data_IF_725540820837
#
_entry.id   IF_725540820837
#
_cell.length_a   1.000
_cell.length_b   1.000
_cell.length_c   1.000
_cell.angle_alpha   90.00
_cell.angle_beta   90.00
_cell.angle_gamma   90.00
#
_symmetry.space_group_name_H-M   'P 1'
#
loop_
_entity.id
_entity.type
_entity.pdbx_description
1 polymer ?
#
# COMPACT_ATOMS: atom_id res chain seq x y z
N UNK A 1 20.69 5.99 -1.49
CA UNK A 1 20.10 4.48 -0.64
C UNK A 1 20.57 3.32 -1.51
N UNK A 2 21.17 2.60 -1.61
CA UNK A 2 21.33 1.39 -2.35
C UNK A 2 20.30 0.09 -2.23
N UNK A 3 20.16 -0.11 -1.00
CA UNK A 3 19.38 -1.32 -0.77
C UNK A 3 18.08 -0.69 0.03
N UNK A 4 17.17 -1.17 0.35
CA UNK A 4 16.07 -1.17 0.89
C UNK A 4 15.50 -2.59 1.08
N UNK A 5 15.15 -3.23 2.02
CA UNK A 5 14.61 -4.19 2.35
C UNK A 5 13.20 -4.03 3.25
N UNK A 6 12.01 -4.14 2.91
CA UNK A 6 10.64 -4.43 3.99
C UNK A 6 10.14 -5.39 3.33
N UNK A 7 8.65 -5.83 4.10
CA UNK A 7 7.84 -6.41 4.07
C UNK A 7 6.86 -5.62 2.89
N UNK A 8 5.57 -6.31 2.76
CA UNK A 8 4.20 -6.39 2.41
C UNK A 8 3.61 -6.56 3.13
N UNK A 9 2.19 -6.12 3.21
CA UNK A 9 0.46 -6.56 3.14
C UNK A 9 0.36 -7.47 2.22
N UNK A 10 0.20 -7.45 0.87
CA UNK A 10 0.12 -7.95 -0.01
C UNK A 10 0.74 -7.89 -1.13
N UNK A 11 1.11 -8.66 -2.66
CA UNK A 11 2.52 -8.46 -3.36
C UNK A 11 1.72 -9.28 -4.66
N UNK A 12 1.67 -9.06 -5.46
CA UNK A 12 0.92 -9.45 -6.92
C UNK A 12 2.10 -9.99 -7.75
N UNK A 13 2.11 -11.07 -9.28
CA UNK A 13 3.16 -11.37 -9.68
C UNK A 13 3.98 -10.45 -10.32
N UNK A 14 3.53 -9.33 -10.76
CA UNK A 14 4.08 -7.98 -11.06
C UNK A 14 5.30 -7.75 -9.78
N UNK A 15 5.18 -7.49 -8.92
CA UNK A 15 5.88 -7.60 -7.49
C UNK A 15 5.54 -5.68 -6.98
N UNK A 16 4.08 -5.54 -7.76
CA UNK A 16 3.18 -4.49 -7.16
C UNK A 16 2.84 -5.07 -5.21
N UNK A 17 2.78 -3.90 -4.71
CA UNK A 17 2.24 -4.25 -3.23
C UNK A 17 1.44 -3.74 -3.04
N UNK A 18 0.56 -4.00 -1.88
CA UNK A 18 -0.25 -3.40 -0.54
C UNK A 18 0.52 -3.31 0.47
N UNK A 19 0.75 -1.90 0.49
CA UNK A 19 1.59 -1.61 2.13
C UNK A 19 0.96 -0.66 3.04
N UNK A 20 1.22 -0.91 4.24
CA UNK A 20 0.87 0.26 5.31
C UNK A 20 0.03 0.04 6.29
N UNK A 21 -0.09 -1.88 6.34
CA UNK A 21 -0.62 -2.20 7.69
C UNK A 21 -0.35 -1.64 9.00
N UNK A 22 1.18 -1.05 8.90
CA UNK A 22 1.59 -0.95 10.29
C UNK A 22 1.94 0.71 10.28
N UNK A 23 1.14 1.43 9.75
CA UNK A 23 0.65 3.24 9.26
C UNK A 23 1.92 3.80 8.83
N UNK A 24 3.14 2.93 8.37
CA UNK A 24 4.36 3.49 8.04
C UNK A 24 4.11 4.17 6.51
N UNK A 25 3.02 4.07 6.18
CA UNK A 25 3.43 3.78 4.61
C UNK A 25 3.68 5.33 3.96
N UNK A 26 3.67 6.22 4.30
CA UNK A 26 4.21 7.80 3.81
C UNK A 26 5.75 7.26 3.99
N UNK A 27 6.17 7.24 4.70
CA UNK A 27 8.01 6.91 4.72
C UNK A 27 8.22 5.82 4.17
N UNK A 28 7.94 4.77 4.16
CA UNK A 28 8.10 3.59 3.37
C UNK A 28 8.19 3.60 1.78
N UNK A 29 7.00 4.63 1.17
CA UNK A 29 7.13 4.83 0.33
C UNK A 29 8.56 6.28 -0.29
N UNK A 30 8.40 7.00 0.40
CA UNK A 30 9.75 8.08 0.00
C UNK A 30 11.05 6.97 0.15
N UNK A 31 11.32 5.87 0.86
CA UNK A 31 12.43 5.28 1.42
C UNK A 31 12.48 4.31 -0.20
N UNK A 32 11.51 3.49 -0.69
CA UNK A 32 11.54 3.26 -1.75
C UNK A 32 11.61 3.89 -3.03
N UNK A 33 11.49 4.82 -2.88
CA UNK A 33 11.85 6.09 -4.52
C UNK A 33 13.13 6.30 -4.41
N UNK A 34 13.21 6.59 -2.99
CA UNK A 34 15.24 6.29 -3.14
C UNK A 34 15.67 5.29 -3.35
N UNK A 35 15.53 4.27 -3.39
CA UNK A 35 16.36 3.07 -3.30
C UNK A 35 16.67 2.48 -4.62
N UNK A 36 17.84 2.24 -4.91
CA UNK A 36 18.29 1.67 -6.13
C UNK A 36 17.70 0.26 -6.39
N UNK A 37 17.88 -0.25 -5.10
CA UNK A 37 17.12 -2.19 -5.15
C UNK A 37 16.53 -1.69 -4.03
N UNK A 38 15.18 -2.73 -4.66
CA UNK A 38 13.67 -2.88 -3.35
C UNK A 38 13.61 -4.23 -3.03
N UNK A 39 14.33 -4.71 -2.11
CA UNK A 39 14.23 -6.45 -2.23
C UNK A 39 12.64 -6.21 -0.70
N UNK A 40 11.50 -7.16 -1.50
CA UNK A 40 10.62 -7.31 -0.90
C UNK A 40 10.99 -8.65 -0.06
N UNK A 41 10.37 -9.19 1.21
CA UNK A 41 10.60 -10.38 1.95
C UNK A 41 9.31 -10.41 2.33
N UNK A 42 8.43 -11.93 2.16
CA UNK A 42 7.02 -11.92 2.70
C UNK A 42 6.98 -13.21 2.68
N UNK A 43 6.14 -14.16 3.50
CA UNK A 43 5.94 -15.27 3.45
C UNK A 43 4.75 -15.52 2.56
N UNK A 44 4.02 -16.93 1.82
CA UNK A 44 3.72 -17.11 0.78
C UNK A 44 2.36 -16.63 0.95
N UNK A 45 1.58 -16.52 2.33
CA UNK A 45 0.12 -15.98 2.58
C UNK A 45 -0.31 -14.29 1.81
N UNK A 46 1.12 -13.75 2.01
CA UNK A 46 1.23 -12.51 1.22
C UNK A 46 0.91 -12.64 -0.29
N UNK A 47 0.90 -13.15 -0.97
CA UNK A 47 1.21 -13.57 -2.80
C UNK A 47 -0.51 -13.35 -2.79
N UNK A 48 -0.54 -12.56 -3.88
CA UNK A 48 -2.32 -12.76 -4.62
C UNK A 48 -2.00 -12.08 -5.77
N UNK A 49 -3.33 -12.45 -6.62
CA UNK A 49 -3.90 -12.48 -8.02
C UNK A 49 -3.88 -10.75 -8.20
N UNK A 50 -4.77 -10.40 -7.20
CA UNK A 50 -5.32 -8.87 -7.55
C UNK A 50 -5.27 -8.27 -6.07
N UNK A 51 -4.79 -7.25 -6.43
CA UNK A 51 -4.62 -6.69 -5.34
C UNK A 51 -5.46 -5.69 -4.26
N UNK A 52 -5.53 -5.67 -3.12
CA UNK A 52 -7.19 -5.27 -2.44
C UNK A 52 -7.87 -6.88 -2.26
N UNK A 53 -7.59 -7.88 -2.27
CA UNK A 53 -8.32 -9.24 -2.18
C UNK A 53 -8.68 -9.64 -0.91
N UNK A 54 -7.19 -9.67 0.46
CA UNK A 54 -7.46 -10.16 1.16
C UNK A 54 -7.05 -9.09 2.26
N UNK A 55 -6.50 -7.79 1.63
CA UNK A 55 -6.34 -6.64 3.07
C UNK A 55 -6.78 -5.38 2.40
N UNK A 56 -7.47 -4.48 3.47
CA UNK A 56 -7.84 -2.76 2.88
C UNK A 56 -6.67 -2.30 2.58
N UNK A 57 -6.86 -1.64 1.52
CA UNK A 57 -6.05 -0.50 1.08
C UNK A 57 -6.10 0.67 1.92
N UNK A 58 -4.74 1.14 2.95
CA UNK A 58 -4.33 1.94 3.39
C UNK A 58 -4.23 3.43 2.73
N UNK A 59 -4.74 4.02 3.45
CA UNK A 59 -4.66 5.75 2.97
C UNK A 59 -4.31 6.80 4.00
N UNK A 60 -3.26 7.57 4.08
CA UNK A 60 -3.27 8.41 5.08
C UNK A 60 -3.70 9.58 4.24
N UNK A 61 -4.45 10.27 5.24
CA UNK A 61 -5.62 11.60 5.07
C UNK A 61 -5.26 12.63 5.64
N UNK A 62 -4.91 13.90 5.42
CA UNK A 62 -5.03 15.07 6.23
C UNK A 62 -6.33 15.12 7.33
N UNK A 63 -6.23 15.22 8.20
CA UNK A 63 -7.55 14.95 9.49
C UNK A 63 -8.42 15.92 8.60
N UNK A 64 -8.51 17.35 8.34
CA UNK A 64 -9.62 18.20 8.03
C UNK A 64 -9.91 17.76 6.70
N UNK A 65 -9.99 16.50 6.01
CA UNK A 65 -10.20 16.18 4.77
C UNK A 65 -10.73 14.67 5.04
N UNK A 66 -10.74 14.48 6.09
CA UNK A 66 -11.33 12.69 6.46
C UNK A 66 -12.85 12.66 5.81
N UNK A 67 -13.59 13.47 5.54
CA UNK A 67 -14.89 13.06 5.42
C UNK A 67 -14.97 12.94 3.91
N UNK A 68 -14.49 14.28 3.45
CA UNK A 68 -14.19 14.81 1.85
C UNK A 68 -14.12 13.24 1.22
N UNK A 69 -12.64 12.96 1.91
CA UNK A 69 -11.73 12.08 0.91
C UNK A 69 -12.02 10.28 1.17
N UNK A 70 -13.26 10.08 2.21
CA UNK A 70 -14.18 8.75 2.67
C UNK A 70 -15.04 8.82 1.59
N UNK A 71 -15.91 10.21 1.18
CA UNK A 71 -16.49 10.35 -0.20
C UNK A 71 -15.96 9.59 -1.13
N UNK A 72 -15.13 10.71 -1.44
CA UNK A 72 -14.43 9.89 -3.05
C UNK A 72 -13.99 8.88 -3.32
N UNK A 73 -13.66 8.15 -1.58
CA UNK A 73 -13.38 6.35 -2.41
C UNK A 73 -14.60 6.02 -2.28
N UNK A 74 -15.87 6.44 -1.93
CA UNK A 74 -16.66 5.77 -2.04
C UNK A 74 -17.52 5.74 -3.60
N UNK A 75 -17.01 7.05 -4.02
CA UNK A 75 -17.52 6.82 -5.28
C UNK A 75 -16.53 6.06 -6.73
N UNK A 76 -15.57 5.92 -5.90
CA UNK A 76 -14.52 5.12 -6.65
C UNK A 76 -14.37 3.17 -6.72
N UNK A 77 -15.73 2.94 -5.57
CA UNK A 77 -15.86 2.02 -5.38
C UNK A 77 -15.71 1.35 -4.09
N UNK A 78 -15.37 1.93 -3.05
CA UNK A 78 -14.20 1.68 -1.85
C UNK A 78 -15.28 1.41 -1.57
N UNK A 79 -15.04 0.77 0.37
CA UNK A 79 -15.78 1.15 1.73
C UNK A 79 -14.72 1.51 2.72
N UNK A 80 -14.89 2.58 2.42
CA UNK A 80 -13.42 3.37 3.61
C UNK A 80 -13.92 3.21 5.04
N UNK A 81 -12.95 2.89 5.99
CA UNK A 81 -12.74 2.35 7.60
C UNK A 81 -12.03 3.26 7.94
N UNK A 82 -12.35 4.26 8.91
CA UNK A 82 -11.62 5.20 9.48
C UNK A 82 -10.63 3.95 10.91
N UNK A 83 -9.00 4.24 10.43
CA UNK A 83 -8.60 3.47 11.57
C UNK A 83 -8.62 3.96 12.61
N UNK A 84 -9.36 3.82 14.13
CA UNK A 84 -9.20 4.17 15.30
C UNK A 84 -7.88 4.00 16.03
N UNK A 85 -7.59 5.21 16.96
CA UNK A 85 -6.82 5.18 17.76
C UNK A 85 -5.61 5.51 17.45
N UNK A 86 -5.33 5.57 15.64
CA UNK A 86 -4.00 5.36 15.04
C UNK A 86 -3.84 6.70 14.53
N UNK A 87 -2.16 7.36 14.96
CA UNK A 87 -2.09 8.73 14.27
C UNK A 87 -1.19 8.25 13.69
N UNK A 88 -0.12 9.05 12.19
CA UNK A 88 0.43 8.74 11.82
C UNK A 88 1.92 9.82 12.21
N UNK A 89 3.08 8.91 12.21
CA UNK A 89 4.45 10.02 12.20
C UNK A 89 4.52 11.21 11.59
N UNK A 90 3.49 11.25 10.70
CA UNK A 90 3.16 12.90 10.46
C UNK A 90 1.90 13.68 10.93
N UNK A 91 1.18 13.21 11.77
CA UNK A 91 0.60 13.89 12.39
C UNK A 91 -1.41 13.43 11.91
N UNK A 92 -1.22 12.17 10.56
CA UNK A 92 -2.23 12.14 9.80
C UNK A 92 -3.65 11.21 10.17
N UNK A 93 -4.40 10.85 9.73
CA UNK A 93 -5.30 10.05 10.07
C UNK A 93 -4.94 8.67 9.08
N UNK A 94 -5.24 7.70 8.92
CA UNK A 94 -5.27 6.61 8.24
C UNK A 94 -7.15 5.84 7.93
N UNK A 95 -7.10 6.13 6.77
CA UNK A 95 -8.56 4.89 6.08
C UNK A 95 -8.39 3.82 5.44
N UNK A 96 -8.60 2.72 6.03
CA UNK A 96 -8.49 1.64 5.00
C UNK A 96 -9.51 1.30 4.28
N UNK A 97 -9.30 1.04 3.29
CA UNK A 97 -10.65 0.77 2.12
C UNK A 97 -10.43 -0.55 1.92
N UNK A 98 -11.72 -1.07 2.15
CA UNK A 98 -12.04 -2.27 1.78
C UNK A 98 -12.68 -2.66 0.29
N UNK A 99 -12.83 -3.65 -0.04
CA UNK A 99 -13.64 -4.00 -0.92
C UNK A 99 -13.25 -3.03 -2.77
N UNK A 100 -11.68 -3.07 -2.38
CA UNK A 100 -11.01 -2.17 -4.22
C UNK A 100 -10.68 -3.62 -4.58
N UNK A 101 -10.81 -3.86 -5.61
CA UNK A 101 -10.19 -4.78 -6.79
C UNK A 101 -9.95 -4.07 -7.40
N UNK A 102 -8.24 -4.05 -7.16
CA UNK A 102 -7.20 -3.03 -7.86
C UNK A 102 -6.69 -3.59 -9.13
N UNK A 103 -7.27 -3.82 -10.18
CA UNK A 103 -7.10 -4.28 -11.73
C UNK A 103 -6.30 -3.53 -12.44
N UNK A 104 -6.04 -2.36 -11.83
CA UNK A 104 -4.77 -1.29 -12.40
C UNK A 104 -4.04 -0.69 -11.70
N UNK A 105 -3.21 -1.51 -10.64
CA UNK A 105 -2.58 -1.07 -9.86
C UNK A 105 -1.89 0.53 -9.80
N UNK A 106 -1.45 0.56 -11.08
CA UNK A 106 -0.29 2.03 -11.41
C UNK A 106 -1.66 3.37 -11.63
N UNK A 107 -3.07 2.78 -12.08
CA UNK A 107 -3.68 3.50 -12.76
C UNK A 107 -4.51 4.14 -10.97
N UNK A 108 -5.04 3.45 -10.42
CA UNK A 108 -5.09 3.50 -8.68
C UNK A 108 -4.57 3.74 -7.96
N UNK A 109 -2.90 4.09 -7.97
CA UNK A 109 -1.96 4.44 -7.28
C UNK A 109 -2.59 5.81 -8.03
N UNK A 110 -2.20 6.69 -9.15
CA UNK A 110 -2.09 7.61 -9.63
C UNK A 110 -3.50 8.89 -9.27
N UNK A 111 -4.84 8.11 -9.40
CA UNK A 111 -5.69 8.60 -8.86
C UNK A 111 -6.15 8.64 -7.64
N UNK A 112 -5.56 7.45 -6.91
CA UNK A 112 -5.78 8.17 -5.35
C UNK A 112 -4.87 9.34 -4.80
N UNK A 113 -3.27 9.15 -5.13
CA UNK A 113 -2.72 10.19 -5.15
C UNK A 113 -3.11 11.73 -5.55
N UNK A 114 -4.21 11.77 -6.40
CA UNK A 114 -4.35 12.94 -6.89
C UNK A 114 -5.87 13.93 -6.08
N UNK A 115 -6.22 13.04 -5.12
CA UNK A 115 -7.03 13.54 -4.27
C UNK A 115 -6.63 14.81 -3.04
N UNK A 116 -7.24 15.80 -3.32
CA UNK A 116 -6.73 16.54 -2.26
C UNK A 116 -7.45 16.26 -0.91
N UNK A 117 -6.15 15.97 0.00
CA UNK A 117 -6.21 15.85 1.22
C UNK A 117 -5.61 14.24 1.43
N UNK A 118 -5.51 13.43 0.24
CA UNK A 118 -4.34 12.53 0.38
C UNK A 118 -3.18 12.68 0.57
N UNK A 119 -2.22 11.82 1.64
CA UNK A 119 -1.13 12.38 1.75
C UNK A 119 -0.44 11.39 0.49
N UNK A 120 -0.88 10.01 1.26
CA UNK A 120 -0.16 8.75 0.47
C UNK A 120 -1.49 7.57 0.36
N UNK A 121 -1.11 7.07 -0.37
CA UNK A 121 -1.76 5.15 -0.53
C UNK A 121 -0.90 4.35 -0.32
N UNK A 122 -1.62 3.38 -0.30
CA UNK A 122 -0.32 1.74 -0.16
C UNK A 122 -0.70 1.14 -0.73
N UNK A 123 -0.93 1.68 -2.29
CA UNK A 123 -0.58 1.19 -3.67
C UNK A 123 1.32 1.41 -3.94
N UNK A 124 1.91 0.41 -4.24
CA UNK A 124 3.22 0.68 -4.80
C UNK A 124 3.40 -0.02 -5.93
N UNK A 125 2.72 0.46 -6.55
CA UNK A 125 3.25 0.15 -8.48
C UNK A 125 3.66 0.75 -9.22
N UNK A 126 3.56 2.08 -9.08
CA UNK A 126 4.70 3.45 -9.52
C UNK A 126 5.90 2.88 -9.61
N UNK A 127 6.56 2.75 -8.41
CA UNK A 127 7.51 2.12 -7.79
C UNK A 127 7.58 0.17 -7.18
N UNK A 128 7.54 -0.65 -7.64
CA UNK A 128 7.38 -2.01 -6.92
C UNK A 128 8.55 -2.50 -6.74
N UNK A 129 8.55 -3.51 -6.42
CA UNK A 129 9.53 -4.23 -5.44
C UNK A 129 10.54 -4.54 -6.92
N UNK A 130 12.14 -4.48 -6.68
CA UNK A 130 12.88 -5.14 -7.88
C UNK A 130 13.46 -6.95 -7.80
N UNK A 131 13.14 -6.99 -6.30
CA UNK A 131 13.38 -8.75 -6.15
C UNK A 131 12.32 -8.84 -4.80
N UNK A 132 11.62 -9.63 -5.28
CA UNK A 132 11.04 -10.28 -4.27
C UNK A 132 11.19 -12.08 -3.67
N UNK A 133 11.31 -12.51 -1.89
CA UNK A 133 11.76 -13.16 -1.65
C UNK A 133 10.92 -13.54 -0.88
N UNK A 134 9.91 -15.02 -0.76
CA UNK A 134 8.98 -15.36 -0.69
C UNK A 134 9.47 -16.69 0.28
N UNK A 135 9.21 -16.43 1.84
CA UNK A 135 8.99 -17.97 2.78
C UNK A 135 7.58 -19.00 2.33
N UNK A 136 8.53 -19.72 2.37
CA UNK A 136 7.03 -20.85 1.85
C UNK A 136 8.06 -22.37 3.12
N UNK A 137 7.04 -23.23 3.95
CA UNK A 137 7.38 -24.43 4.30
C UNK A 137 9.02 -25.13 4.21
N UNK A 138 8.68 -24.81 2.76
CA UNK A 138 9.86 -25.55 1.40
C UNK A 138 11.59 -24.68 1.77
N UNK A 139 11.15 -23.62 2.19
CA UNK A 139 12.62 -22.62 2.23
C UNK A 139 12.14 -21.28 1.74
N UNK A 140 12.78 -20.39 0.95
CA UNK A 140 13.25 -19.04 0.83
C UNK A 140 12.50 -19.27 -1.31
N UNK A 141 11.60 -18.30 -1.44
CA UNK A 141 11.63 -18.74 -3.54
C UNK A 141 12.24 -17.00 -3.75
N UNK A 142 13.31 -17.11 -5.00
CA UNK A 142 13.09 -15.63 -5.42
C UNK A 142 12.55 -15.51 -6.34
N UNK A 143 11.81 -14.10 -6.45
CA UNK A 143 11.07 -14.03 -7.81
C UNK A 143 11.26 -12.64 -8.38
#
# INVERSE_FOLDING_TARGET
>A
LDIYVDGADEINPQKMMIKGGGAALTREKIVAALAKNFICIVDSSKQVDVLGSTFPLPIEVIPMARSQVARKLVTLGGAPEYREGVVTDNGNIILDVHNFEILNPVEMEKELNNIAGVVTNGVFALRPADTVIVGTPDGAKII
#
